data_IF_148879215883
#
_entry.id   IF_148879215883
#
_cell.length_a   1.000
_cell.length_b   1.000
_cell.length_c   1.000
_cell.angle_alpha   90.00
_cell.angle_beta   90.00
_cell.angle_gamma   90.00
#
_symmetry.space_group_name_H-M   'P 1'
#
loop_
_entity.id
_entity.type
_entity.pdbx_description
1 polymer ?
#
# COMPACT_ATOMS: atom_id res chain seq x y z
N UNK A 1 13.59 -8.89 -23.83
CA UNK A 1 12.91 -7.60 -23.35
C UNK A 1 11.56 -8.09 -22.76
N UNK A 2 12.06 -8.69 -21.71
CA UNK A 2 10.74 -8.97 -20.49
C UNK A 2 9.69 -8.30 -19.90
N UNK A 3 9.13 -8.23 -20.62
CA UNK A 3 7.31 -7.69 -20.10
C UNK A 3 6.82 -8.47 -18.95
N UNK A 4 6.76 -7.65 -17.70
CA UNK A 4 5.83 -8.25 -17.14
C UNK A 4 4.92 -7.37 -17.09
N UNK A 5 4.11 -7.87 -17.67
CA UNK A 5 2.71 -8.13 -18.15
C UNK A 5 1.71 -7.39 -16.82
N UNK A 6 0.71 -6.78 -16.70
CA UNK A 6 -0.11 -6.26 -15.71
C UNK A 6 -0.57 -7.77 -14.95
N UNK A 7 -0.55 -8.30 -13.80
CA UNK A 7 -0.48 -9.50 -13.08
C UNK A 7 -2.01 -9.10 -13.19
N UNK A 8 -2.72 -9.90 -13.47
CA UNK A 8 -4.69 -10.39 -13.99
C UNK A 8 -4.95 -9.99 -12.21
N UNK A 9 -6.51 -9.32 -12.81
CA UNK A 9 -7.36 -9.58 -11.77
C UNK A 9 -7.39 -9.76 -10.18
N UNK A 10 -7.04 -8.08 -10.00
CA UNK A 10 -7.37 -7.83 -8.92
C UNK A 10 -8.20 -6.42 -9.02
N UNK A 11 -9.72 -6.72 -9.06
CA UNK A 11 -10.72 -5.68 -8.71
C UNK A 11 -10.23 -4.65 -8.12
N UNK A 12 -10.01 -3.24 -8.55
CA UNK A 12 -9.86 -2.15 -7.30
C UNK A 12 -10.71 -2.07 -7.18
N UNK A 13 -11.80 -2.24 -6.02
CA UNK A 13 -12.07 -2.14 -4.98
C UNK A 13 -12.09 -0.67 -4.26
N UNK A 14 -11.36 0.42 -5.29
CA UNK A 14 -11.76 2.29 -4.53
C UNK A 14 -13.04 1.84 -3.30
N UNK A 15 -12.38 2.45 -2.38
CA UNK A 15 -13.52 2.38 -1.10
C UNK A 15 -13.91 1.32 0.04
N UNK A 16 -13.60 -0.15 0.00
CA UNK A 16 -13.95 -0.95 0.75
C UNK A 16 -12.80 -0.73 1.73
N UNK A 17 -13.14 -0.52 3.38
CA UNK A 17 -12.52 -0.38 4.44
C UNK A 17 -11.54 -1.63 4.37
N UNK A 18 -10.19 -1.99 4.22
CA UNK A 18 -9.57 -2.62 4.87
C UNK A 18 -9.56 -2.62 5.59
N UNK A 19 -9.81 -4.99 5.93
CA UNK A 19 -9.58 -5.10 7.92
C UNK A 19 -8.06 -5.09 8.17
N UNK A 20 -8.09 -4.14 9.02
CA UNK A 20 -6.97 -4.11 10.18
C UNK A 20 -6.63 -5.27 11.49
N UNK A 21 -5.72 -6.26 11.34
CA UNK A 21 -5.65 -6.76 12.50
C UNK A 21 -5.17 -5.72 13.54
N UNK A 22 -5.62 -6.32 15.02
CA UNK A 22 -4.88 -5.14 15.90
C UNK A 22 -3.43 -5.07 16.20
N UNK A 23 -2.20 -6.04 15.55
CA UNK A 23 -1.16 -5.44 15.34
C UNK A 23 -1.12 -4.12 13.91
N UNK A 24 -1.66 -4.15 12.72
CA UNK A 24 -1.81 -3.43 12.12
C UNK A 24 -2.11 -2.27 12.52
N UNK A 25 -3.38 -2.10 13.29
CA UNK A 25 -3.58 -1.12 13.93
C UNK A 25 -3.11 -0.11 14.71
N UNK A 26 -2.33 -1.12 15.91
CA UNK A 26 -1.25 -0.49 16.57
C UNK A 26 -0.72 0.28 15.98
N UNK A 27 0.05 -0.41 14.73
CA UNK A 27 1.60 0.08 14.13
C UNK A 27 0.84 1.32 13.04
N UNK A 28 -0.29 1.14 12.88
CA UNK A 28 -0.61 2.52 11.83
C UNK A 28 -0.70 3.67 12.91
N UNK A 29 -1.33 3.49 14.19
CA UNK A 29 -1.50 4.71 15.07
C UNK A 29 -0.25 5.11 15.49
N UNK A 30 0.82 4.34 15.62
CA UNK A 30 2.74 4.58 16.38
C UNK A 30 2.80 5.51 15.21
N UNK A 31 2.79 5.18 13.31
CA UNK A 31 2.78 6.09 12.50
C UNK A 31 2.36 7.14 12.01
N UNK A 32 1.26 7.36 12.85
CA UNK A 32 0.18 7.93 12.25
C UNK A 32 -0.29 7.98 10.72
N UNK A 33 -0.37 7.16 10.48
CA UNK A 33 -1.03 6.41 9.17
C UNK A 33 -2.46 6.16 9.70
N UNK A 34 -3.03 7.27 8.42
CA UNK A 34 -4.79 6.58 8.42
C UNK A 34 -4.91 6.07 7.12
N UNK A 35 -6.16 5.39 7.56
CA UNK A 35 -6.78 4.32 6.40
C UNK A 35 -6.85 4.43 5.18
N UNK A 36 -7.09 5.82 5.39
CA UNK A 36 -6.93 6.90 3.91
C UNK A 36 -5.77 6.24 3.28
N UNK A 37 -4.40 6.31 3.72
CA UNK A 37 -3.08 6.58 3.58
C UNK A 37 -2.89 5.11 2.93
N UNK A 38 -3.32 4.24 3.96
CA UNK A 38 -3.85 2.62 3.30
C UNK A 38 -4.15 2.23 2.05
N UNK A 39 -5.19 2.99 2.06
CA UNK A 39 -6.20 2.67 0.76
C UNK A 39 -5.29 3.41 -0.08
N UNK A 40 -4.87 4.41 -0.56
CA UNK A 40 -3.93 5.00 -1.08
C UNK A 40 -2.55 3.88 -1.70
N UNK A 41 -1.75 3.44 -0.64
CA UNK A 41 -1.07 2.55 -0.84
C UNK A 41 -1.60 1.10 -1.51
N UNK A 42 -2.68 0.50 -1.06
CA UNK A 42 -3.35 -0.44 -1.82
C UNK A 42 -3.78 0.15 -3.43
N UNK A 43 -3.88 0.83 -3.49
CA UNK A 43 -4.74 1.41 -4.77
C UNK A 43 -3.41 1.59 -5.97
N UNK A 44 -2.79 2.76 -5.36
CA UNK A 44 -1.71 3.11 -6.52
C UNK A 44 -0.37 2.53 -6.59
N UNK A 45 -0.37 1.66 -5.10
CA UNK A 45 1.10 0.87 -4.67
C UNK A 45 1.05 -0.31 -5.86
N UNK A 46 2.78 -0.60 -6.16
CA UNK A 46 2.59 -2.01 -6.72
C UNK A 46 2.86 -2.96 -5.46
N UNK A 47 2.31 -4.21 -5.81
CA UNK A 47 2.12 -5.16 -5.13
C UNK A 47 3.80 -6.15 -5.30
N UNK A 48 4.37 -6.74 -4.45
CA UNK A 48 5.58 -7.67 -4.00
C UNK A 48 5.21 -8.69 -3.16
N UNK A 49 4.98 -10.10 -3.53
CA UNK A 49 4.43 -11.45 -3.11
C UNK A 49 6.20 -11.32 -2.97
N UNK A 50 5.77 -12.27 -1.28
CA UNK A 50 7.21 -12.66 -0.63
C UNK A 50 7.06 -14.04 -0.69
N UNK A 51 8.23 -14.88 -0.94
CA UNK A 51 8.28 -16.00 -0.59
C UNK A 51 7.47 -16.91 0.32
N UNK A 52 7.05 -15.81 1.91
CA UNK A 52 6.73 -16.04 3.05
C UNK A 52 4.77 -16.20 2.97
N UNK A 53 4.18 -16.28 2.03
CA UNK A 53 3.01 -15.74 1.63
C UNK A 53 2.43 -14.76 2.24
N UNK A 54 3.14 -13.38 2.21
CA UNK A 54 2.98 -11.95 2.11
C UNK A 54 2.90 -11.09 1.14
N UNK A 55 1.64 -10.05 1.07
CA UNK A 55 1.83 -9.48 0.13
C UNK A 55 2.13 -8.04 0.44
N UNK A 56 3.23 -7.53 -0.37
CA UNK A 56 3.51 -6.00 0.06
C UNK A 56 3.05 -5.23 -1.08
N UNK A 57 2.69 -3.97 -0.57
CA UNK A 57 1.92 -3.09 -1.14
C UNK A 57 2.84 -1.63 -0.35
N UNK A 58 2.94 -0.61 -1.75
CA UNK A 58 3.87 0.12 -1.91
C UNK A 58 4.41 1.22 -2.60
N UNK A 59 4.61 2.60 -2.72
CA UNK A 59 4.63 3.48 -3.67
C UNK A 59 5.89 3.53 -3.93
N UNK A 60 6.49 3.47 -5.62
CA UNK A 60 7.90 3.44 -5.56
C UNK A 60 7.49 4.97 -6.37
N UNK A 61 9.12 5.31 -6.82
CA UNK A 61 9.51 6.97 -7.85
C UNK A 61 8.30 6.94 -8.67
N UNK A 62 7.62 5.60 -9.50
CA UNK A 62 7.21 5.77 -10.60
C UNK A 62 5.75 6.08 -10.02
N UNK A 63 5.22 4.94 -9.30
CA UNK A 63 3.58 5.43 -8.39
C UNK A 63 3.49 6.51 -7.56
N UNK A 64 4.69 7.07 -6.80
CA UNK A 64 4.39 8.45 -6.98
C UNK A 64 4.22 9.36 -7.48
N UNK A 65 5.11 9.33 -9.05
CA UNK A 65 5.38 10.66 -9.72
C UNK A 65 3.65 10.65 -10.68
N UNK A 66 3.21 9.57 -10.93
CA UNK A 66 2.07 9.05 -11.25
C UNK A 66 0.91 9.45 -10.20
N UNK A 67 0.57 9.36 -9.16
CA UNK A 67 -0.12 9.79 -7.97
C UNK A 67 0.07 11.58 -7.83
N UNK A 68 1.09 12.36 -7.96
CA UNK A 68 1.54 13.72 -7.74
C UNK A 68 0.58 14.16 -9.40
N UNK A 69 0.31 13.04 -10.34
CA UNK A 69 -0.25 13.56 -11.37
C UNK A 69 -1.84 13.63 -11.90
N UNK A 70 -2.17 12.11 -10.99
CA UNK A 70 -3.49 12.21 -10.93
C UNK A 70 -4.45 12.52 -9.88
N UNK A 71 -3.94 12.69 -8.53
CA UNK A 71 -4.30 13.55 -7.35
C UNK A 71 -3.27 13.79 -6.51
N UNK A 72 -3.26 15.64 -7.17
CA UNK A 72 -1.66 16.30 -7.02
C UNK A 72 -2.28 16.59 -5.35
N UNK A 73 -3.73 17.16 -4.87
CA UNK A 73 -4.03 17.34 -3.69
C UNK A 73 -3.18 16.04 -2.86
N UNK A 74 -4.02 14.92 -2.90
CA UNK A 74 -3.61 13.73 -1.84
C UNK A 74 -2.02 13.42 -1.71
N UNK A 75 -1.28 13.66 -3.30
CA UNK A 75 -0.02 13.75 -2.84
C UNK A 75 0.63 14.47 -1.92
N UNK A 76 -0.23 16.17 -1.96
CA UNK A 76 0.59 17.05 -1.15
C UNK A 76 0.38 16.92 0.54
N UNK A 77 -1.39 16.17 0.72
CA UNK A 77 -1.71 16.34 1.79
C UNK A 77 -1.05 15.36 2.36
N UNK A 78 -0.02 14.11 1.82
CA UNK A 78 0.10 12.74 2.61
C UNK A 78 1.67 12.87 2.55
N UNK A 79 2.51 13.03 1.52
CA UNK A 79 3.39 14.06 1.60
C UNK A 79 4.41 12.10 1.63
N UNK A 80 5.18 12.51 2.97
CA UNK A 80 6.21 11.28 3.43
C UNK A 80 5.57 10.25 4.02
N UNK A 81 4.04 10.22 4.43
CA UNK A 81 3.24 9.13 4.75
C UNK A 81 3.26 8.51 3.81
N UNK A 82 3.35 8.04 2.41
CA UNK A 82 3.12 7.26 1.31
C UNK A 82 4.87 7.07 1.08
N UNK A 83 5.45 7.10 2.10
CA UNK A 83 6.85 6.20 1.87
C UNK A 83 6.40 4.76 2.77
N UNK A 84 5.12 4.54 2.95
CA UNK A 84 5.08 3.48 3.52
C UNK A 84 5.00 2.30 2.72
N UNK A 85 5.05 0.94 3.55
CA UNK A 85 5.08 -0.03 3.32
C UNK A 85 3.96 -1.08 3.56
N UNK A 86 2.82 -1.11 3.07
CA UNK A 86 1.67 -1.62 4.02
C UNK A 86 1.90 -3.79 3.03
N UNK A 87 1.96 -4.60 4.39
CA UNK A 87 1.67 -6.07 3.95
C UNK A 87 0.17 -6.51 4.20
N UNK A 88 0.17 -7.04 3.09
CA UNK A 88 -1.60 -8.00 3.72
C UNK A 88 -1.16 -9.49 3.10
N UNK A 89 -2.04 -9.90 4.19
CA UNK A 89 -2.06 -11.35 3.67
C UNK A 89 -2.36 -12.31 2.77
N UNK A 90 -1.64 -12.84 2.44
CA UNK A 90 -2.08 -13.90 0.86
C UNK A 90 -3.07 -14.43 1.22
N UNK A 91 -2.97 -15.45 2.37
CA UNK A 91 -4.23 -16.74 3.06
C UNK A 91 -5.25 -16.23 3.74
N UNK A 92 -6.03 -16.55 3.57
CA UNK A 92 -7.74 -15.91 4.54
C UNK A 92 -8.10 -14.60 4.44
N UNK A 93 -7.85 -14.39 2.67
CA UNK A 93 -8.81 -12.56 3.01
C UNK A 93 -7.60 -11.69 2.41
N UNK A 94 -7.82 -10.62 2.04
CA UNK A 94 -7.25 -8.86 2.15
C UNK A 94 -7.18 -8.35 3.67
N UNK A 95 -6.39 -8.76 4.09
CA UNK A 95 -6.19 -8.40 5.85
C UNK A 95 -5.07 -7.59 5.83
N UNK A 96 -4.62 -6.96 6.53
CA UNK A 96 -3.31 -5.69 6.04
C UNK A 96 -2.91 -6.48 8.15
N UNK A 97 -1.87 -6.93 7.77
CA UNK A 97 -1.07 -7.51 9.39
C UNK A 97 -0.45 -6.71 9.65
N UNK A 98 0.67 -5.56 8.88
CA UNK A 98 1.45 -4.67 9.62
C UNK A 98 1.85 -3.39 8.32
N UNK A 99 2.24 -2.63 9.16
CA UNK A 99 2.65 -1.52 8.43
C UNK A 99 3.96 -0.96 8.70
N UNK A 100 4.90 -0.53 7.65
CA UNK A 100 6.31 0.07 8.13
C UNK A 100 6.77 1.24 7.73
N UNK A 101 7.89 2.16 7.70
CA UNK A 101 8.51 3.08 6.78
C UNK A 101 9.19 2.65 5.94
N UNK A 102 8.72 2.49 4.66
CA UNK A 102 10.23 2.43 3.83
C UNK A 102 11.65 3.06 4.15
N UNK A 103 12.47 2.05 4.74
CA UNK A 103 13.59 3.54 4.53
C UNK A 103 14.38 3.68 3.31
N UNK A 104 15.01 4.78 2.87
CA UNK A 104 15.51 5.25 1.93
C UNK A 104 17.29 5.02 1.76
N UNK A 105 17.36 3.62 1.72
CA UNK A 105 18.58 3.67 1.07
C UNK A 105 19.05 3.88 -0.27
#
# INVERSE_FOLDING_TARGET
>A
VIGHGPTADRQCRAGVPVPLTTHAAVRCAQRGLSEEVIGIILDYGRSVYDSGGGCRYFLGRAEKKHLARVQPDVFKRFGRKLDCLVVVASKGGEQVITTYVRNRR
#
